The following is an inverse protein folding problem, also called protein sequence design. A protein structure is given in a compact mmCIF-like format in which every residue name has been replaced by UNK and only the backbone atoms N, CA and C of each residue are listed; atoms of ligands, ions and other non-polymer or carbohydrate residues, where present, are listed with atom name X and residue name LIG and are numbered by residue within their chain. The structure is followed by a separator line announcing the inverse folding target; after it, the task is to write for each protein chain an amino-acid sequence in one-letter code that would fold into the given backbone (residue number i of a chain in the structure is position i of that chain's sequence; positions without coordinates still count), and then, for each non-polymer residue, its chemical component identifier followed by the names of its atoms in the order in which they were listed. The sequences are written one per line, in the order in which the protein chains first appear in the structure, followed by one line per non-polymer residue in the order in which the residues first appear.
data_IF_535946956786
#
_entry.id   IF_535946956786
#
_cell.length_a   1.000
_cell.length_b   1.000
_cell.length_c   1.000
_cell.angle_alpha   90.00
_cell.angle_beta   90.00
_cell.angle_gamma   90.00
#
_symmetry.space_group_name_H-M   'P 1'
#
loop_
_entity.id
_entity.type
_entity.pdbx_description
1 polymer ?
#
# COMPACT_ATOMS: atom_id res chain seq x y z
N UNK A 1 17.79 -59.03 -8.61
CA UNK A 1 16.78 -57.98 -7.73
C UNK A 1 17.57 -56.41 -7.29
N UNK A 2 18.70 -56.17 -7.86
CA UNK A 2 19.53 -54.64 -7.98
C UNK A 2 19.45 -54.19 -9.09
N UNK A 3 19.87 -54.29 -10.63
CA UNK A 3 19.61 -54.12 -11.76
C UNK A 3 18.23 -52.83 -11.50
N UNK A 4 16.97 -53.34 -11.54
CA UNK A 4 15.91 -52.40 -11.55
C UNK A 4 16.32 -51.20 -10.69
N UNK A 5 16.66 -51.59 -9.47
CA UNK A 5 16.97 -50.29 -8.70
C UNK A 5 18.42 -49.24 -8.96
N UNK A 6 19.05 -49.70 -9.36
CA UNK A 6 20.12 -49.43 -10.12
C UNK A 6 19.85 -48.31 -11.04
N UNK A 7 18.92 -49.01 -12.10
CA UNK A 7 18.43 -48.27 -13.22
C UNK A 7 17.42 -47.14 -13.19
N UNK A 8 16.77 -47.42 -12.24
CA UNK A 8 15.86 -46.01 -11.14
C UNK A 8 16.80 -45.40 -10.61
N UNK A 9 17.49 -45.40 -10.15
CA UNK A 9 18.66 -44.50 -9.59
C UNK A 9 19.46 -43.46 -10.71
N UNK A 10 19.53 -44.17 -11.76
CA UNK A 10 20.63 -43.17 -12.57
C UNK A 10 19.34 -42.44 -12.81
N UNK A 11 18.34 -42.42 -14.08
CA UNK A 11 17.36 -42.02 -14.04
C UNK A 11 16.60 -40.75 -13.35
N UNK A 12 17.17 -40.99 -11.57
CA UNK A 12 16.26 -39.84 -10.92
C UNK A 12 17.53 -39.13 -10.95
N UNK A 13 18.85 -39.35 -11.34
CA UNK A 13 19.93 -38.07 -11.09
C UNK A 13 19.97 -38.17 -12.25
N UNK A 14 20.11 -38.21 -13.49
CA UNK A 14 19.41 -37.52 -14.82
C UNK A 14 18.51 -36.69 -14.62
N UNK A 15 17.09 -36.89 -14.30
CA UNK A 15 16.22 -35.65 -14.76
C UNK A 15 16.42 -34.61 -13.43
N UNK A 16 16.98 -34.84 -12.36
CA UNK A 16 17.69 -33.72 -11.40
C UNK A 16 18.53 -33.27 -11.70
N UNK A 17 19.73 -33.54 -12.54
CA UNK A 17 20.92 -33.09 -13.32
C UNK A 17 20.03 -32.12 -14.53
N UNK A 18 18.53 -32.45 -15.05
CA UNK A 18 18.03 -32.04 -16.08
C UNK A 18 17.58 -30.57 -15.62
N UNK A 19 16.63 -31.00 -14.00
CA UNK A 19 16.01 -29.64 -13.39
C UNK A 19 16.73 -29.01 -13.07
N UNK A 20 18.28 -29.02 -12.60
CA UNK A 20 19.54 -28.49 -12.36
C UNK A 20 19.96 -27.33 -13.61
N UNK A 21 19.86 -27.75 -14.78
CA UNK A 21 19.75 -27.40 -16.37
C UNK A 21 18.82 -26.00 -16.71
N UNK A 22 17.65 -26.49 -15.73
CA UNK A 22 16.14 -25.49 -17.31
C UNK A 22 16.90 -24.19 -16.47
N UNK A 23 17.20 -23.14 -17.18
CA UNK A 23 17.07 -21.63 -16.80
C UNK A 23 16.58 -21.11 -16.30
N UNK A 24 16.97 -21.12 -15.21
CA UNK A 24 15.79 -20.01 -13.83
C UNK A 24 14.98 -19.28 -15.12
N UNK A 25 13.67 -18.95 -14.54
CA UNK A 25 13.05 -17.90 -15.53
C UNK A 25 13.66 -16.71 -15.48
N UNK A 26 13.96 -16.11 -16.73
CA UNK A 26 14.58 -15.03 -16.68
C UNK A 26 13.56 -13.63 -15.90
N UNK A 27 14.62 -13.44 -14.69
CA UNK A 27 13.75 -12.20 -13.81
C UNK A 27 13.48 -11.02 -14.45
N UNK A 28 12.22 -10.52 -14.48
CA UNK A 28 11.99 -9.34 -15.45
C UNK A 28 13.12 -8.38 -15.34
N UNK A 29 13.13 -8.06 -16.74
CA UNK A 29 14.38 -6.65 -16.95
C UNK A 29 14.49 -5.51 -15.93
N UNK A 30 15.57 -5.43 -15.42
CA UNK A 30 15.49 -4.25 -14.17
C UNK A 30 14.81 -2.80 -15.19
N UNK A 31 13.42 -2.27 -14.68
CA UNK A 31 13.35 -1.29 -15.11
C UNK A 31 14.15 -0.30 -15.11
N UNK A 32 14.51 0.27 -16.29
CA UNK A 32 15.53 1.23 -16.86
C UNK A 32 15.23 2.69 -15.72
N UNK A 33 16.19 3.47 -15.60
CA UNK A 33 16.53 4.25 -14.06
C UNK A 33 15.37 5.32 -14.79
N UNK A 34 15.48 5.59 -15.98
CA UNK A 34 14.75 7.15 -15.98
C UNK A 34 13.18 6.70 -15.64
N UNK A 35 12.54 5.25 -15.89
CA UNK A 35 11.25 4.86 -16.17
C UNK A 35 10.90 5.42 -14.81
N UNK A 36 11.84 4.52 -13.76
CA UNK A 36 11.40 5.19 -12.14
C UNK A 36 11.45 6.24 -11.76
N UNK A 37 12.72 6.88 -12.37
CA UNK A 37 12.23 8.28 -12.01
C UNK A 37 10.91 8.88 -11.94
N UNK A 38 10.57 9.33 -13.70
CA UNK A 38 9.47 9.28 -14.29
C UNK A 38 8.13 9.12 -13.55
N UNK A 39 8.20 7.48 -12.80
CA UNK A 39 7.20 6.96 -12.47
C UNK A 39 7.14 7.58 -10.78
N UNK A 40 8.38 7.99 -9.87
CA UNK A 40 8.61 8.89 -8.55
C UNK A 40 7.68 10.01 -9.30
N UNK A 41 8.34 10.88 -9.81
CA UNK A 41 7.95 12.25 -10.42
C UNK A 41 6.58 12.37 -10.42
N UNK A 42 5.50 11.50 -11.14
CA UNK A 42 4.33 11.56 -11.80
C UNK A 42 3.70 11.09 -10.20
N UNK A 43 3.84 10.16 -9.31
CA UNK A 43 3.43 9.42 -7.97
C UNK A 43 3.55 10.73 -7.18
N UNK A 44 4.98 11.32 -7.00
CA UNK A 44 4.95 12.77 -6.37
C UNK A 44 3.61 13.88 -6.70
N UNK A 45 3.81 14.10 -8.04
CA UNK A 45 2.94 15.43 -8.49
C UNK A 45 1.10 14.90 -8.13
N UNK A 46 0.93 13.73 -8.43
CA UNK A 46 0.07 13.16 -8.13
C UNK A 46 -0.62 13.00 -6.71
N UNK A 47 0.55 12.96 -5.88
CA UNK A 47 0.71 13.67 -4.62
C UNK A 47 0.01 14.68 -4.10
N UNK A 48 1.29 15.49 -5.01
CA UNK A 48 0.58 17.39 -4.72
C UNK A 48 -0.62 17.83 -4.83
N UNK A 49 -0.86 17.16 -6.63
CA UNK A 49 -2.57 17.88 -7.16
C UNK A 49 -3.13 17.02 -6.02
N UNK A 50 -3.01 16.14 -5.55
CA UNK A 50 -4.16 15.10 -4.21
C UNK A 50 -4.18 15.95 -3.16
N UNK A 51 -2.88 16.60 -2.55
CA UNK A 51 -3.13 17.13 -1.44
C UNK A 51 -3.70 18.77 -1.54
N UNK A 52 -4.08 19.35 -2.82
CA UNK A 52 -4.82 20.71 -3.17
C UNK A 52 -6.07 20.45 -3.58
N UNK A 53 -6.22 19.20 -3.76
CA UNK A 53 -7.44 18.86 -4.07
C UNK A 53 -8.35 18.72 -2.73
N UNK A 54 -7.65 17.95 -1.71
CA UNK A 54 -8.25 17.35 -0.83
C UNK A 54 -8.21 19.03 0.18
N UNK A 55 -7.30 19.88 0.23
CA UNK A 55 -7.10 21.31 1.48
C UNK A 55 -8.31 22.22 0.49
N UNK A 56 -8.80 21.89 -0.62
CA UNK A 56 -10.18 22.70 -1.26
C UNK A 56 -10.87 22.47 -1.31
N UNK A 57 -11.39 20.86 -0.91
CA UNK A 57 -12.42 20.11 -0.43
C UNK A 57 -13.11 19.91 1.04
N UNK A 58 -11.97 20.40 1.52
CA UNK A 58 -11.86 20.11 3.46
C UNK A 58 -11.82 21.33 3.83
N UNK A 59 -11.00 22.10 3.22
CA UNK A 59 -10.86 23.58 4.32
C UNK A 59 -11.64 24.84 3.88
N UNK A 60 -12.80 24.35 2.79
CA UNK A 60 -14.44 25.07 2.59
C UNK A 60 -15.15 25.26 3.94
N UNK A 61 -15.71 26.42 4.59
CA UNK A 61 -15.99 26.93 5.59
C UNK A 61 -17.59 26.01 5.22
N UNK A 62 -18.22 25.17 6.15
CA UNK A 62 -19.43 25.17 5.98
C UNK A 62 -20.30 25.56 6.95
N UNK A 63 -21.26 26.48 6.45
CA UNK A 63 -21.90 27.44 7.69
C UNK A 63 -23.40 26.69 7.92
N UNK A 64 -23.64 25.05 8.11
CA UNK A 64 -24.27 24.67 8.20
C UNK A 64 -23.93 23.74 9.35
N UNK A 65 -22.16 23.75 9.74
CA UNK A 65 -21.74 23.20 11.29
C UNK A 65 -21.65 23.86 12.01
N UNK A 66 -21.55 25.50 11.97
CA UNK A 66 -20.86 26.28 12.72
C UNK A 66 -21.77 26.14 14.16
N UNK A 67 -22.56 25.49 14.29
CA UNK A 67 -23.51 25.23 15.77
C UNK A 67 -23.05 23.65 16.38
N UNK A 68 -22.45 22.91 15.55
CA UNK A 68 -22.48 21.40 16.09
C UNK A 68 -20.92 20.94 16.47
N UNK A 69 -20.40 21.95 16.55
CA UNK A 69 -19.21 21.48 16.75
C UNK A 69 -18.72 20.77 18.13
N UNK A 70 -18.82 19.32 17.72
CA UNK A 70 -18.40 18.55 18.65
C UNK A 70 -17.12 17.64 18.32
N UNK A 71 -15.47 17.03 19.07
CA UNK A 71 -14.85 16.38 18.24
C UNK A 71 -15.13 15.01 18.78
N UNK A 72 -15.66 14.25 17.66
CA UNK A 72 -15.43 13.37 17.64
C UNK A 72 -14.39 12.09 18.39
N UNK A 73 -13.98 11.63 19.40
CA UNK A 73 -13.14 10.33 19.76
C UNK A 73 -13.51 9.03 19.29
N UNK A 74 -14.85 8.84 19.63
CA UNK A 74 -15.48 7.76 19.82
C UNK A 74 -15.30 6.94 18.27
N UNK A 75 -14.18 5.94 18.07
CA UNK A 75 -15.06 5.25 16.51
C UNK A 75 -16.27 4.62 16.68
N UNK A 76 -16.74 4.59 15.33
CA UNK A 76 -17.55 4.61 14.94
C UNK A 76 -18.88 5.39 15.51
N UNK A 77 -18.74 6.51 16.04
CA UNK A 77 -20.23 7.44 16.07
C UNK A 77 -20.24 7.85 15.34
N UNK A 78 -19.60 8.54 14.81
CA UNK A 78 -19.95 9.59 13.30
C UNK A 78 -20.63 8.70 12.10
N UNK A 79 -20.05 7.49 12.15
CA UNK A 79 -20.47 6.82 11.42
C UNK A 79 -21.73 5.96 11.43
N UNK A 80 -22.26 5.90 13.08
CA UNK A 80 -23.58 5.26 13.12
C UNK A 80 -24.33 6.45 13.23
N UNK A 81 -24.27 7.72 13.25
CA UNK A 81 -24.99 8.92 13.17
C UNK A 81 -25.52 9.44 11.46
N UNK A 82 -24.55 9.29 10.45
CA UNK A 82 -24.85 9.05 9.06
C UNK A 82 -25.69 7.79 8.68
N UNK A 83 -25.29 6.33 9.65
CA UNK A 83 -26.24 5.45 8.94
C UNK A 83 -27.95 5.66 9.07
N UNK A 84 -27.96 6.15 10.45
CA UNK A 84 -28.96 6.29 11.31
C UNK A 84 -29.86 7.98 11.08
N UNK A 85 -29.29 8.64 10.60
CA UNK A 85 -29.59 10.05 10.82
C UNK A 85 -29.80 10.82 9.67
N UNK A 86 -29.68 10.05 8.59
CA UNK A 86 -29.44 10.94 7.39
C UNK A 86 -29.58 10.39 5.99
N UNK A 87 -30.60 10.54 4.74
CA UNK A 87 -30.36 9.96 3.79
C UNK A 87 -29.52 9.09 3.25
N UNK A 88 -29.86 8.11 2.83
CA UNK A 88 -28.74 6.80 2.22
C UNK A 88 -27.70 7.67 1.34
N UNK A 89 -28.11 8.72 0.30
CA UNK A 89 -26.99 9.21 -0.20
C UNK A 89 -26.19 10.28 0.40
N UNK A 90 -26.70 11.21 0.80
CA UNK A 90 -25.63 11.56 2.48
C UNK A 90 -24.44 11.03 2.68
N UNK A 91 -25.24 9.88 3.65
CA UNK A 91 -24.16 8.61 4.47
C UNK A 91 -23.26 8.03 3.33
N UNK A 92 -23.85 7.58 2.28
CA UNK A 92 -22.76 7.16 1.42
C UNK A 92 -21.82 8.24 0.52
N UNK A 93 -22.09 9.83 0.02
CA UNK A 93 -21.24 10.50 -0.08
C UNK A 93 -20.19 10.84 1.27
N UNK A 94 -20.78 11.10 2.57
CA UNK A 94 -19.98 11.29 3.22
C UNK A 94 -18.76 10.15 3.92
N UNK A 95 -19.59 9.22 3.76
CA UNK A 95 -18.47 8.14 4.16
C UNK A 95 -17.98 7.53 3.31
N UNK A 96 -18.67 7.62 1.87
CA UNK A 96 -17.65 7.13 0.76
C UNK A 96 -16.91 7.98 -0.21
N UNK A 97 -17.23 9.09 0.21
CA UNK A 97 -16.01 10.52 0.06
C UNK A 97 -14.77 10.27 1.05
N UNK A 98 -14.82 10.16 2.08
CA UNK A 98 -13.58 9.74 2.97
C UNK A 98 -12.64 8.59 2.24
N UNK A 99 -13.54 7.23 2.07
CA UNK A 99 -13.13 6.62 1.90
C UNK A 99 -11.80 6.48 0.27
N UNK A 100 -12.79 7.33 -0.78
CA UNK A 100 -11.93 7.50 -1.76
C UNK A 100 -10.77 8.38 -1.79
N UNK A 101 -10.59 9.72 -0.64
CA UNK A 101 -10.33 10.44 -0.26
C UNK A 101 -8.58 9.64 0.34
N UNK A 102 -9.00 8.41 0.73
CA UNK A 102 -7.97 7.75 1.16
C UNK A 102 -6.97 7.17 0.01
N UNK A 103 -7.78 6.22 -0.98
CA UNK A 103 -7.43 5.40 -2.47
C UNK A 103 -5.82 5.69 -2.57
N UNK A 104 -6.14 7.41 -2.89
CA UNK A 104 -4.87 7.68 -3.81
C UNK A 104 -3.37 7.70 -3.13
N UNK A 105 -3.28 7.91 -1.34
CA UNK A 105 -2.03 7.43 -0.62
C UNK A 105 -1.89 6.14 -0.62
N UNK A 106 -2.75 5.25 -0.52
CA UNK A 106 -2.81 3.78 -0.77
C UNK A 106 -1.50 3.80 -1.97
N UNK A 107 -2.51 4.25 -2.95
CA UNK A 107 -1.43 3.74 -4.31
C UNK A 107 -0.32 4.56 -4.72
N UNK A 108 -0.04 5.57 -4.08
CA UNK A 108 0.86 6.70 -4.47
C UNK A 108 2.33 6.24 -3.44
N UNK A 109 1.60 5.89 -2.11
CA UNK A 109 2.44 5.87 -0.89
C UNK A 109 4.12 4.65 -1.00
N UNK A 110 3.45 3.20 -1.69
CA UNK A 110 4.48 2.40 -1.92
C UNK A 110 5.41 3.02 -3.20
N UNK A 111 4.97 3.78 -4.17
CA UNK A 111 5.77 3.91 -5.15
C UNK A 111 6.81 5.30 -4.48
N UNK A 112 6.04 6.09 -3.73
CA UNK A 112 7.28 6.98 -3.28
C UNK A 112 8.42 6.64 -2.13
N UNK A 113 7.75 5.65 -1.02
CA UNK A 113 8.30 5.19 -0.16
C UNK A 113 8.70 3.52 -0.05
N UNK A 114 9.43 3.14 -0.69
CA UNK A 114 10.15 1.82 -0.76
C UNK A 114 9.41 1.02 0.72
N UNK A 115 9.95 1.83 1.86
CA UNK A 115 10.13 1.62 2.94
C UNK A 115 8.54 1.25 3.83
N UNK A 116 7.51 2.00 2.76
CA UNK A 116 6.02 2.43 3.60
C UNK A 116 5.46 1.12 2.66
N UNK A 117 6.05 -0.25 2.00
CA UNK A 117 5.26 -1.65 1.38
C UNK A 117 5.04 -2.29 2.58
N UNK A 118 3.92 -2.46 2.88
CA UNK A 118 3.22 -3.51 3.70
C UNK A 118 1.85 -2.88 4.27
N UNK A 119 1.31 -3.70 4.53
CA UNK A 119 -0.26 -3.10 4.85
C UNK A 119 -0.61 -2.63 6.11
N UNK A 120 0.26 -2.83 7.10
CA UNK A 120 0.33 -2.13 8.21
C UNK A 120 1.34 -0.98 8.33
N UNK A 121 2.50 -0.79 7.44
CA UNK A 121 2.90 0.62 6.98
C UNK A 121 1.85 1.35 6.37
N UNK A 122 1.40 0.88 5.51
CA UNK A 122 0.55 1.81 4.75
C UNK A 122 -0.62 2.47 5.80
N UNK A 123 -1.34 1.48 6.54
CA UNK A 123 -1.73 1.56 7.82
C UNK A 123 -1.42 2.98 8.31
N UNK A 124 -0.77 2.72 9.14
CA UNK A 124 0.46 3.60 10.20
C UNK A 124 0.41 4.57 9.57
N UNK A 125 0.95 5.07 8.42
CA UNK A 125 1.66 6.26 7.80
C UNK A 125 0.74 7.25 7.42
N UNK A 126 -0.59 6.86 6.99
CA UNK A 126 -2.21 6.89 6.94
C UNK A 126 -2.69 7.44 7.59
N UNK A 127 -2.79 6.56 8.93
CA UNK A 127 -3.73 7.02 10.41
C UNK A 127 -2.67 8.04 10.70
N UNK A 128 -1.56 8.27 10.57
CA UNK A 128 -0.92 9.55 11.11
C UNK A 128 -0.95 10.62 10.58
N UNK A 129 -1.12 10.51 9.13
CA UNK A 129 -1.11 11.73 8.31
C UNK A 129 -2.80 12.36 8.47
N UNK A 130 -3.60 11.50 8.10
CA UNK A 130 -5.16 11.98 8.35
C UNK A 130 -5.15 12.61 9.55
N UNK A 131 -4.59 12.00 11.22
CA UNK A 131 -4.58 12.41 12.00
C UNK A 131 -4.37 14.12 12.42
N UNK A 132 -2.74 14.49 11.43
CA UNK A 132 -2.67 15.79 11.10
C UNK A 132 -3.33 16.74 10.84
N UNK A 133 -4.05 15.93 9.45
CA UNK A 133 -4.75 16.80 8.58
C UNK A 133 -6.05 17.25 9.62
N UNK A 134 -6.88 15.90 10.02
CA UNK A 134 -7.90 16.07 10.73
C UNK A 134 -7.45 17.16 11.99
N UNK A 135 -6.52 17.01 12.39
CA UNK A 135 -5.97 18.46 13.57
C UNK A 135 -5.84 19.52 13.53
N UNK A 136 -5.44 19.78 12.07
CA UNK A 136 -5.11 21.03 11.38
C UNK A 136 -6.16 21.68 10.83
N UNK A 137 -7.52 20.36 10.51
CA UNK A 137 -8.79 21.09 10.36
C UNK A 137 -9.56 22.00 11.36
N UNK A 138 -9.51 20.68 12.64
CA UNK A 138 -10.15 21.34 13.54
C UNK A 138 -9.84 22.53 13.91
N UNK A 139 -8.52 22.68 13.96
CA UNK A 139 -7.94 24.55 14.65
C UNK A 139 -7.90 25.51 13.56
N UNK A 140 -8.05 25.04 12.08
CA UNK A 140 -7.63 26.15 11.31
C UNK A 140 -9.49 26.70 10.81
N UNK A 141 -9.81 25.66 10.88
CA UNK A 141 -11.29 25.78 10.25
C UNK A 141 -12.49 25.74 10.75
N UNK A 142 -13.10 26.80 10.76
CA UNK A 142 -14.26 27.01 12.09
C UNK A 142 -15.34 26.50 11.41
N UNK A 143 -16.53 25.57 12.49
CA UNK A 143 -17.16 24.58 12.11
C UNK A 143 -16.64 23.41 11.78
N UNK A 144 -15.32 23.11 11.81
CA UNK A 144 -14.57 21.92 12.08
C UNK A 144 -14.40 21.25 13.45
N UNK A 145 -14.53 19.88 13.97
CA UNK A 145 -13.56 19.58 14.86
C UNK A 145 -13.22 18.06 14.33
N UNK A 146 -11.95 17.58 15.36
CA UNK A 146 -11.58 16.21 14.69
C UNK A 146 -12.78 15.04 14.93
N UNK A 147 -12.57 14.47 13.96
CA UNK A 147 -13.44 13.36 13.79
C UNK A 147 -12.31 11.89 13.68
N UNK A 148 -12.48 11.35 14.59
CA UNK A 148 -11.56 9.62 14.63
C UNK A 148 -11.80 8.91 13.19
N UNK A 149 -13.58 9.02 13.04
CA UNK A 149 -14.39 8.64 12.24
C UNK A 149 -13.62 8.76 10.55
N UNK A 150 -13.57 9.95 10.12
CA UNK A 150 -12.69 10.38 9.14
C UNK A 150 -11.07 9.75 9.03
N UNK A 151 -10.77 9.65 10.14
CA UNK A 151 -9.03 8.72 10.15
C UNK A 151 -9.16 7.18 9.74
N UNK A 152 -10.04 6.46 10.28
CA UNK A 152 -10.59 5.00 9.48
C UNK A 152 -11.09 5.11 8.36
N UNK A 153 -11.81 5.80 7.79
CA UNK A 153 -12.49 5.82 6.77
C UNK A 153 -11.13 6.16 5.97
N UNK A 154 -10.84 6.88 6.15
CA UNK A 154 -9.92 7.33 4.82
C UNK A 154 -8.23 6.11 4.63
N UNK A 155 -7.83 5.76 6.08
CA UNK A 155 -7.27 4.32 6.60
C UNK A 155 -7.44 3.45 5.50
N UNK A 156 -8.84 2.97 5.26
CA UNK A 156 -9.46 2.09 4.95
C UNK A 156 -9.47 2.21 3.42
N UNK A 157 -9.54 3.48 3.34
CA UNK A 157 -9.24 3.61 1.76
C UNK A 157 -8.01 3.28 1.34
N UNK A 158 -7.10 3.99 1.95
CA UNK A 158 -5.38 3.91 1.52
C UNK A 158 -5.08 2.27 1.31
N UNK A 159 -5.64 1.61 2.42
CA UNK A 159 -5.38 0.36 2.57
C UNK A 159 -6.18 -0.72 0.94
N UNK A 160 -7.04 -0.25 0.81
CA UNK A 160 -7.93 -0.36 -0.41
C UNK A 160 -6.92 0.00 -1.55
N UNK A 161 -6.90 1.23 -1.44
CA UNK A 161 -5.88 1.65 -3.21
C UNK A 161 -4.43 1.03 -3.20
N UNK A 162 -4.14 0.47 -1.86
CA UNK A 162 -2.82 -0.15 -2.17
C UNK A 162 -2.90 -1.49 -2.38
N UNK A 163 -4.14 -2.31 -1.80
CA UNK A 163 -4.54 -3.61 -2.50
C UNK A 163 -4.69 -3.73 -3.76
N UNK A 164 -5.07 -2.89 -4.21
CA UNK A 164 -5.79 -3.07 -5.88
C UNK A 164 -4.54 -2.79 -6.98
N UNK A 165 -3.97 -1.20 -6.69
CA UNK A 165 -2.78 -0.89 -7.63
C UNK A 165 -1.43 -0.82 -6.75
N UNK A 166 -1.66 -0.16 -5.60
CA UNK A 166 -0.32 0.23 -4.81
C UNK A 166 0.98 -1.00 -4.77
N UNK A 167 0.21 -2.12 -4.31
CA UNK A 167 0.90 -3.46 -4.09
C UNK A 167 1.57 -3.66 -5.32
N UNK A 168 1.02 -3.36 -6.36
CA UNK A 168 1.56 -3.94 -8.27
C UNK A 168 2.29 -2.65 -8.49
N UNK A 169 2.15 -1.64 -8.30
CA UNK A 169 2.75 -0.27 -8.66
C UNK A 169 4.93 -0.11 -8.26
N UNK A 170 4.33 -0.39 -6.48
CA UNK A 170 5.30 -0.33 -6.01
C UNK A 170 6.08 -1.53 -5.77
N UNK A 171 6.06 -2.73 -6.22
CA UNK A 171 7.14 -3.62 -6.69
C UNK A 171 7.49 -3.24 -7.89
N UNK A 172 6.56 -2.93 -9.30
CA UNK A 172 7.38 -2.29 -10.55
C UNK A 172 8.34 -1.71 -10.52
N UNK A 173 8.13 -0.37 -9.78
CA UNK A 173 9.20 0.35 -10.16
C UNK A 173 10.23 0.18 -8.97
N UNK A 174 10.11 -0.26 -7.73
CA UNK A 174 11.34 -0.70 -6.75
C UNK A 174 11.59 -2.45 -6.88
N UNK A 175 12.06 -3.15 -7.52
CA UNK A 175 11.97 -4.59 -7.70
C UNK A 175 13.18 -5.31 -6.34
N UNK A 176 12.52 -6.19 -5.81
CA UNK A 176 13.72 -6.43 -4.62
C UNK A 176 14.85 -7.01 -5.25
N UNK A 177 16.12 -6.66 -4.98
CA UNK A 177 16.82 -7.11 -5.54
C UNK A 177 17.12 -8.13 -4.59
N UNK A 178 17.40 -9.44 -5.09
CA UNK A 178 17.51 -10.76 -4.70
C UNK A 178 19.07 -10.79 -3.97
N UNK A 179 18.99 -10.95 -2.40
CA UNK A 179 20.46 -10.73 -1.93
C UNK A 179 20.88 -11.91 -2.72
N UNK A 180 22.47 -11.84 -3.28
CA UNK A 180 23.73 -12.29 -3.55
C UNK A 180 24.11 -13.20 -2.74
N UNK A 181 23.67 -13.04 -1.60
CA UNK A 181 24.22 -13.98 -0.58
C UNK A 181 23.78 -15.59 -0.60
N UNK A 182 22.69 -15.74 -1.16
CA UNK A 182 22.27 -17.24 -1.59
C UNK A 182 23.08 -18.08 -2.33
N UNK A 183 24.10 -17.44 -2.98
CA UNK A 183 24.58 -17.80 -4.74
C UNK A 183 26.03 -18.18 -3.30
N UNK A 184 26.57 -17.73 -2.32
CA UNK A 184 28.12 -18.09 -1.57
C UNK A 184 27.74 -19.48 -0.94
N UNK A 185 26.35 -19.59 0.00
CA UNK A 185 26.12 -20.11 0.95
C UNK A 185 25.96 -22.26 0.31
N UNK A 186 25.48 -21.73 -1.14
CA UNK A 186 25.39 -23.17 -2.00
C UNK A 186 26.51 -23.83 -2.63
N UNK A 187 27.97 -23.20 -2.61
CA UNK A 187 29.14 -23.73 -2.86
C UNK A 187 30.04 -24.64 -2.12
N UNK A 188 29.51 -24.48 -0.77
CA UNK A 188 30.28 -25.41 0.14
C UNK A 188 29.90 -26.91 -0.04
N UNK A 189 29.11 -27.30 -0.51
CA UNK A 189 28.60 -28.80 -0.42
C UNK A 189 29.12 -29.96 -1.96
N UNK A 190 30.17 -29.71 -2.19
CA UNK A 190 31.54 -30.23 -3.34
C UNK A 190 32.72 -30.29 -2.55
N UNK A 191 32.94 -31.07 -1.82
CA UNK A 191 34.09 -31.78 -1.35
C UNK A 191 34.34 -33.85 -1.62
N UNK A 192 34.76 -33.96 -2.53
CA UNK A 192 35.14 -35.22 -2.66
C UNK A 192 35.48 -35.91 -1.37
N UNK A 193 34.81 -36.52 -0.55
CA UNK A 193 35.25 -37.40 0.26
C UNK A 193 36.58 -38.06 -0.73
N UNK A 194 37.42 -38.19 -0.15
CA UNK A 194 38.91 -39.08 0.22
C UNK A 194 38.21 -40.75 0.79
#
# INVERSE_FOLDING_TARGET
MDVRRKLAATVRRERRAERVREPLPAGRPPTRPWIRALAMLAAFAGTVLFSLVLARVTLEPSAASAGLVHSNTRPGASIALYLDGTSVREAAVQLGGNVLLGVPFGVLLPVLLPQARGLLRVAAVTAVVMTLVELIQGALVTGRAFDVDDVLLNTAGALLGYLLLGRRLGRAVHPRRRHWWHRLTRRGDHLPAR
#
